data_IF_492123162992
#
_entry.id   IF_492123162992
#
_cell.length_a   1.000
_cell.length_b   1.000
_cell.length_c   1.000
_cell.angle_alpha   90.00
_cell.angle_beta   90.00
_cell.angle_gamma   90.00
#
_symmetry.space_group_name_H-M   'P 1'
#
loop_
_entity.id
_entity.type
_entity.pdbx_description
1 polymer ?
#
# COMPACT_ATOMS: atom_id res chain seq x y z
N UNK A 1 -2.45 3.58 8.04
CA UNK A 1 -1.53 3.59 6.65
C UNK A 1 -3.03 3.06 5.63
N UNK A 2 -3.69 1.61 5.78
CA UNK A 2 -4.24 1.56 4.82
C UNK A 2 -5.82 2.76 4.23
N UNK A 3 -6.01 3.29 5.68
CA UNK A 3 -7.11 4.36 5.21
C UNK A 3 -6.40 5.25 4.34
N UNK A 4 -4.91 6.10 4.61
CA UNK A 4 -4.71 6.99 3.38
C UNK A 4 -4.40 6.46 2.88
N UNK A 5 -3.95 5.10 2.10
CA UNK A 5 -3.81 4.32 0.91
C UNK A 5 -5.56 4.94 0.15
N UNK A 6 -6.51 4.05 0.79
CA UNK A 6 -7.79 4.05 0.17
C UNK A 6 -8.59 5.85 -0.14
N UNK A 7 -8.19 6.50 0.60
CA UNK A 7 -8.14 7.74 0.25
C UNK A 7 -7.37 8.48 -0.26
N UNK A 8 -6.56 7.94 -1.10
CA UNK A 8 -5.78 8.48 -1.59
C UNK A 8 -4.68 9.68 -1.07
N UNK A 9 -4.79 9.69 0.56
CA UNK A 9 -3.65 10.71 1.05
C UNK A 9 -2.09 10.25 1.10
N UNK A 10 -1.72 10.83 0.08
CA UNK A 10 -0.22 10.41 0.03
C UNK A 10 0.87 10.94 1.33
N UNK A 11 0.51 12.38 1.89
CA UNK A 11 1.08 12.51 2.76
C UNK A 11 1.32 11.67 4.03
N UNK A 12 0.08 11.64 4.49
CA UNK A 12 -0.95 10.51 5.49
C UNK A 12 0.06 9.19 5.76
N UNK A 13 0.15 8.52 3.94
CA UNK A 13 0.79 7.37 3.98
C UNK A 13 2.44 7.75 3.99
N UNK A 14 3.21 8.48 3.86
CA UNK A 14 4.40 8.93 4.29
C UNK A 14 4.30 8.95 5.56
N UNK A 15 3.63 9.95 5.28
CA UNK A 15 4.13 9.56 7.71
C UNK A 15 3.83 8.55 8.24
N UNK A 16 2.88 7.77 7.69
CA UNK A 16 3.13 6.38 8.34
C UNK A 16 3.98 5.64 8.43
N UNK A 17 4.37 5.82 7.03
CA UNK A 17 5.94 5.20 6.79
C UNK A 17 7.02 5.42 7.50
N UNK A 18 7.42 6.84 7.79
CA UNK A 18 8.37 7.36 8.32
C UNK A 18 8.30 6.73 10.11
N UNK A 19 7.20 6.82 10.12
CA UNK A 19 7.08 6.49 11.84
C UNK A 19 6.90 4.67 11.79
N UNK A 20 7.63 4.38 10.85
CA UNK A 20 7.81 2.52 10.54
C UNK A 20 6.35 1.63 10.81
N UNK A 21 5.38 2.64 10.33
CA UNK A 21 4.03 1.88 10.41
C UNK A 21 4.68 0.15 9.32
N UNK A 22 3.81 -0.64 9.70
CA UNK A 22 4.11 -2.12 8.86
C UNK A 22 3.42 -2.11 7.70
N UNK A 23 4.16 -2.32 6.78
CA UNK A 23 3.67 -1.65 5.05
C UNK A 23 3.02 -3.17 4.53
N UNK A 24 3.40 -4.31 5.29
CA UNK A 24 2.91 -5.70 5.47
C UNK A 24 1.29 -6.21 6.03
N UNK A 25 0.39 -4.42 6.42
CA UNK A 25 -0.89 -4.57 6.37
C UNK A 25 -1.90 -5.42 5.24
N UNK A 26 -2.32 -6.31 5.29
CA UNK A 26 -3.21 -6.76 4.35
C UNK A 26 -5.08 -5.90 4.93
N UNK A 27 -5.55 -5.84 3.53
CA UNK A 27 -6.94 -5.40 3.48
C UNK A 27 -8.08 -6.44 4.15
N UNK A 28 -9.36 -5.50 4.26
CA UNK A 28 -10.42 -7.30 4.28
C UNK A 28 -10.58 -7.91 3.45
N UNK A 29 -10.29 -8.51 1.98
CA UNK A 29 -10.26 -8.96 1.14
C UNK A 29 -8.56 -9.79 0.94
N UNK A 30 -7.70 -9.61 1.75
CA UNK A 30 -6.23 -10.23 1.80
C UNK A 30 -5.59 -9.44 1.05
N UNK A 31 -6.21 -8.48 0.52
CA UNK A 31 -5.63 -7.53 -0.45
C UNK A 31 -4.24 -6.82 0.52
N UNK A 32 -3.26 -6.78 -0.22
CA UNK A 32 -2.15 -5.80 0.04
C UNK A 32 -2.29 -4.38 0.09
N UNK A 33 -1.77 -3.47 0.58
CA UNK A 33 -1.76 -1.90 -0.03
C UNK A 33 -1.50 -1.91 -1.31
N UNK A 34 -0.79 -1.94 -1.68
CA UNK A 34 -0.45 -2.33 -3.17
C UNK A 34 -1.82 -2.05 -4.29
N UNK A 35 -2.07 -3.17 -3.90
CA UNK A 35 -3.42 -3.96 -4.73
C UNK A 35 -4.55 -2.64 -4.55
N UNK A 36 -5.29 -2.48 -3.10
CA UNK A 36 -5.76 -1.21 -2.99
C UNK A 36 -5.58 0.62 -3.83
N UNK A 37 -4.14 0.62 -3.87
CA UNK A 37 -3.28 1.90 -4.11
C UNK A 37 -3.63 1.95 -5.79
N UNK A 38 -3.40 0.30 -6.44
CA UNK A 38 -3.71 0.53 -7.85
C UNK A 38 -5.20 0.41 -8.30
N UNK A 39 -6.16 -0.59 -7.52
CA UNK A 39 -7.91 -0.29 -7.91
C UNK A 39 -8.24 1.29 -7.80
N UNK A 40 -7.89 1.76 -6.68
CA UNK A 40 -8.34 3.40 -6.70
C UNK A 40 -7.59 4.00 -7.54
N UNK A 41 -6.30 3.93 -8.29
CA UNK A 41 -5.95 4.84 -9.34
C UNK A 41 -4.95 5.42 -8.77
N UNK A 42 -4.49 5.58 -7.57
CA UNK A 42 -3.51 6.08 -6.85
C UNK A 42 -2.10 6.20 -7.15
N UNK A 43 -1.83 5.90 -8.16
CA UNK A 43 -0.42 6.47 -9.25
C UNK A 43 1.10 6.63 -8.23
N UNK A 44 0.35 7.81 -7.50
CA UNK A 44 1.32 8.63 -6.35
C UNK A 44 2.02 7.25 -5.12
N UNK A 45 0.79 7.35 -4.87
CA UNK A 45 1.49 5.95 -3.17
C UNK A 45 1.59 4.71 -4.49
N UNK A 46 1.61 4.04 -5.13
CA UNK A 46 1.77 3.23 -5.84
C UNK A 46 3.54 3.44 -6.28
N UNK A 47 3.63 4.27 -6.78
CA UNK A 47 5.70 4.41 -7.29
C UNK A 47 5.84 4.92 -5.53
N UNK A 48 5.66 5.36 -4.35
CA UNK A 48 5.93 5.64 -3.42
C UNK A 48 6.49 3.96 -3.09
N UNK A 49 5.24 3.65 -2.86
CA UNK A 49 5.50 1.99 -2.81
C UNK A 49 6.72 1.23 -3.25
N UNK A 50 6.31 1.57 -4.78
CA UNK A 50 7.53 1.05 -5.98
C UNK A 50 9.01 1.14 -5.63
N UNK A 51 9.04 2.53 -5.24
CA UNK A 51 10.48 2.77 -5.09
C UNK A 51 11.06 3.01 -3.64
N UNK A 52 10.10 2.96 -2.68
CA UNK A 52 10.65 2.99 -1.53
C UNK A 52 10.32 1.67 -0.56
N UNK A 53 9.31 0.78 -0.82
CA UNK A 53 8.61 -0.54 -0.48
C UNK A 53 9.30 -1.55 -0.07
N UNK A 54 9.29 -2.49 0.75
CA UNK A 54 9.67 -3.55 0.94
C UNK A 54 9.30 -4.66 -0.31
N UNK A 55 10.12 -5.11 -1.17
CA UNK A 55 10.29 -6.23 -2.00
C UNK A 55 8.91 -7.03 -1.80
N UNK A 56 8.76 -7.96 -0.04
CA UNK A 56 7.95 -8.42 0.24
C UNK A 56 6.37 -8.17 -0.33
N UNK A 57 6.40 -6.75 -0.52
CA UNK A 57 5.03 -5.60 -0.51
C UNK A 57 4.51 -5.71 -2.32
N UNK A 58 5.55 -6.02 -3.02
CA UNK A 58 5.62 -6.72 -4.46
C UNK A 58 4.84 -8.37 -4.49
N UNK A 59 5.68 -9.27 -3.29
CA UNK A 59 5.33 -10.90 -3.49
C UNK A 59 4.35 -10.83 -2.58
N UNK A 60 3.42 -10.10 -2.43
CA UNK A 60 2.28 -10.16 -1.73
C UNK A 60 1.23 -10.86 -3.33
N UNK A 61 1.60 -11.89 -3.51
CA UNK A 61 1.05 -12.40 -4.54
C UNK A 61 -0.51 -12.64 -4.32
N UNK A 62 -1.51 -12.08 -4.93
CA UNK A 62 -2.78 -11.91 -4.69
C UNK A 62 -3.10 -13.31 -4.88
N UNK A 63 -3.58 -14.01 -3.90
CA UNK A 63 -3.83 -15.36 -4.08
C UNK A 63 -4.90 -15.48 -5.15
N UNK A 64 -5.10 -15.54 -6.48
CA UNK A 64 -6.01 -15.60 -7.02
C UNK A 64 -6.98 -16.89 -6.70
N UNK A 65 -8.13 -16.35 -6.04
CA UNK A 65 -9.15 -17.54 -5.92
C UNK A 65 -10.15 -17.07 -6.67
#
# INVERSE_FOLDING_TARGET
LLQAVIEGDLLKFIECCKRGANLLIQGPDHCSLLHHAAKTGHLEIVKYILEHGPSELLDMTDSET
#
